data_IF_388416217423
#
_entry.id   IF_388416217423
#
_cell.length_a   1.000
_cell.length_b   1.000
_cell.length_c   1.000
_cell.angle_alpha   90.00
_cell.angle_beta   90.00
_cell.angle_gamma   90.00
#
_symmetry.space_group_name_H-M   'P 1'
#
loop_
_entity.id
_entity.type
_entity.pdbx_description
1 polymer ?
#
# COMPACT_ATOMS: atom_id res chain seq x y z
N UNK A 1 -17.80 1.19 10.61
CA UNK A 1 -17.68 -0.67 10.83
C UNK A 1 -17.18 -0.43 12.19
N UNK A 2 -16.96 -0.98 12.87
CA UNK A 2 -16.76 -1.08 14.35
C UNK A 2 -15.49 -1.71 14.26
N UNK A 3 -14.65 -1.84 15.44
CA UNK A 3 -13.76 -2.34 15.51
C UNK A 3 -13.62 -3.82 15.58
N UNK A 4 -14.42 -4.69 16.28
CA UNK A 4 -14.97 -5.99 16.42
C UNK A 4 -15.00 -6.62 14.57
N UNK A 5 -16.07 -5.86 13.92
CA UNK A 5 -16.24 -5.89 12.73
C UNK A 5 -14.86 -6.30 12.00
N UNK A 6 -13.83 -4.92 12.12
CA UNK A 6 -12.38 -4.87 11.59
C UNK A 6 -11.78 -6.36 11.84
N UNK A 7 -11.65 -6.48 13.03
CA UNK A 7 -10.40 -7.80 13.16
C UNK A 7 -11.24 -8.79 13.22
N UNK A 8 -12.71 -9.49 12.12
CA UNK A 8 -13.53 -10.30 12.16
C UNK A 8 -12.22 -11.59 11.43
N UNK A 9 -12.46 -12.78 11.88
CA UNK A 9 -11.64 -13.80 11.21
C UNK A 9 -11.30 -13.57 10.09
N UNK A 10 -12.66 -13.65 9.41
CA UNK A 10 -12.90 -13.51 7.69
C UNK A 10 -12.42 -12.28 7.06
N UNK A 11 -12.49 -10.99 7.64
CA UNK A 11 -11.35 -10.07 7.25
C UNK A 11 -9.62 -9.97 7.55
N UNK A 12 -9.50 -11.12 8.31
CA UNK A 12 -8.45 -11.46 8.02
C UNK A 12 -8.11 -12.58 7.35
N UNK A 13 -8.61 -13.46 6.97
CA UNK A 13 -8.44 -14.39 5.81
C UNK A 13 -8.54 -13.21 4.67
N UNK A 14 -9.42 -12.64 4.01
CA UNK A 14 -9.26 -11.73 3.13
C UNK A 14 -7.96 -10.91 2.84
N UNK A 15 -7.69 -10.26 3.94
CA UNK A 15 -6.31 -9.10 4.22
C UNK A 15 -5.30 -10.42 4.09
N UNK A 16 -5.25 -11.86 4.48
CA UNK A 16 -4.44 -12.71 3.88
C UNK A 16 -4.20 -13.08 2.60
N UNK A 17 -5.45 -12.85 2.21
CA UNK A 17 -5.64 -13.70 0.38
C UNK A 17 -5.67 -12.12 -0.76
N UNK A 18 -5.56 -10.94 0.18
CA UNK A 18 -5.05 -9.78 -0.66
C UNK A 18 -3.43 -9.63 -0.72
N UNK A 19 -2.86 -9.87 0.81
CA UNK A 19 -1.65 -9.74 1.02
C UNK A 19 -0.73 -10.91 0.35
N UNK A 20 -0.61 -12.00 -0.23
CA UNK A 20 -0.24 -13.00 -0.50
C UNK A 20 0.14 -12.94 -1.75
N UNK A 21 -1.05 -12.14 -2.77
CA UNK A 21 -0.83 -11.90 -4.28
C UNK A 21 0.54 -11.83 -5.24
N UNK A 22 1.13 -12.56 -5.60
CA UNK A 22 2.52 -12.51 -5.92
C UNK A 22 3.55 -12.84 -4.86
N UNK A 23 3.34 -13.04 -3.64
CA UNK A 23 4.43 -13.04 -2.77
C UNK A 23 4.49 -14.78 -1.75
N UNK A 24 3.60 -15.59 -2.63
CA UNK A 24 3.98 -17.32 -2.50
C UNK A 24 4.96 -17.32 -2.30
N UNK A 25 6.07 -17.21 -3.00
CA UNK A 25 7.78 -17.61 -2.70
C UNK A 25 8.34 -16.98 -2.07
N UNK A 26 8.13 -16.28 -1.38
CA UNK A 26 9.05 -15.40 -0.16
C UNK A 26 9.09 -16.32 0.84
N UNK A 27 10.27 -16.76 1.40
CA UNK A 27 9.95 -17.56 2.47
C UNK A 27 9.79 -17.88 3.87
N UNK A 28 9.23 -16.58 4.26
CA UNK A 28 8.57 -15.91 5.41
C UNK A 28 6.75 -16.03 5.11
N UNK A 29 6.86 -15.79 4.20
CA UNK A 29 5.48 -16.26 3.61
C UNK A 29 4.82 -17.67 3.61
N UNK A 30 6.02 -18.96 2.88
CA UNK A 30 5.65 -19.86 2.61
C UNK A 30 5.63 -20.15 4.64
N UNK A 31 6.82 -19.66 5.05
CA UNK A 31 6.53 -20.40 6.47
C UNK A 31 5.19 -19.83 7.27
N UNK A 32 4.72 -18.77 7.00
CA UNK A 32 3.65 -18.20 7.86
C UNK A 32 2.18 -19.71 6.91
N UNK A 33 2.64 -19.78 5.68
CA UNK A 33 1.49 -20.46 4.82
C UNK A 33 1.22 -21.43 5.72
N UNK A 34 2.70 -22.35 6.03
CA UNK A 34 2.59 -23.53 6.06
C UNK A 34 1.21 -23.81 7.71
N UNK A 35 1.05 -22.67 8.71
CA UNK A 35 0.29 -22.47 9.79
C UNK A 35 -0.37 -22.00 9.69
N UNK A 36 -0.63 -21.34 8.26
CA UNK A 36 -1.59 -20.03 8.51
C UNK A 36 -3.14 -19.79 9.20
N UNK A 37 -3.83 -21.30 9.43
CA UNK A 37 -5.16 -20.87 10.08
C UNK A 37 -4.43 -20.47 11.82
N UNK A 38 -3.79 -21.56 12.18
CA UNK A 38 -2.98 -21.40 13.70
C UNK A 38 -2.83 -20.17 14.16
N UNK A 39 -1.53 -19.23 12.49
CA UNK A 39 -1.11 -18.06 12.71
C UNK A 39 -2.33 -16.96 12.69
N UNK A 40 -3.23 -16.77 12.32
CA UNK A 40 -4.23 -15.79 11.97
C UNK A 40 -5.21 -16.22 13.32
N UNK A 41 -5.84 -17.34 13.83
CA UNK A 41 -6.36 -17.51 14.94
C UNK A 41 -5.60 -16.90 16.09
N UNK A 42 -4.43 -16.87 16.06
CA UNK A 42 -3.39 -16.71 16.84
C UNK A 42 -3.69 -14.64 17.10
N UNK A 43 -3.53 -14.44 15.74
CA UNK A 43 -3.73 -13.20 15.53
C UNK A 43 -4.68 -12.22 16.05
N UNK A 44 -5.99 -12.97 15.81
CA UNK A 44 -7.02 -12.90 16.00
C UNK A 44 -7.90 -12.86 17.50
N UNK A 45 -7.11 -13.61 18.38
CA UNK A 45 -6.92 -13.76 19.61
C UNK A 45 -5.80 -12.67 20.34
N UNK A 46 -4.98 -12.26 19.42
CA UNK A 46 -4.15 -10.75 20.37
C UNK A 46 -5.18 -9.68 19.94
N UNK A 47 -5.56 -9.44 18.70
CA UNK A 47 -6.17 -7.76 18.28
C UNK A 47 -7.63 -8.53 19.43
N UNK A 48 -8.22 -9.13 19.21
CA UNK A 48 -9.58 -9.21 20.21
C UNK A 48 -9.13 -8.90 21.53
N UNK A 49 -8.20 -9.42 22.23
CA UNK A 49 -7.91 -9.18 23.83
C UNK A 49 -7.25 -8.21 23.84
N UNK A 50 -6.86 -7.18 22.50
CA UNK A 50 -5.83 -5.75 22.69
C UNK A 50 -4.65 -5.91 23.35
N UNK A 51 -3.61 -7.14 23.02
CA UNK A 51 -2.72 -7.64 23.36
C UNK A 51 -1.46 -7.37 22.13
N UNK A 52 -2.06 -7.07 21.10
CA UNK A 52 -1.18 -6.92 19.84
C UNK A 52 -0.36 -6.04 19.75
N UNK A 53 0.94 -6.07 19.47
CA UNK A 53 2.32 -4.87 19.40
C UNK A 53 2.49 -4.95 18.28
N UNK A 54 2.69 -4.30 17.27
CA UNK A 54 3.48 -4.23 16.14
C UNK A 54 5.27 -4.92 16.28
N UNK A 55 5.73 -5.90 15.89
CA UNK A 55 6.96 -5.91 15.98
C UNK A 55 8.23 -5.54 14.88
N UNK A 56 9.57 -5.79 15.15
CA UNK A 56 10.54 -4.96 14.89
C UNK A 56 10.29 -4.73 13.15
N UNK A 57 10.83 -4.05 12.78
CA UNK A 57 11.61 -4.30 11.45
C UNK A 57 12.70 -4.78 10.75
N UNK A 58 12.72 -5.63 9.56
CA UNK A 58 13.72 -6.31 9.23
C UNK A 58 14.61 -5.35 8.28
N UNK A 59 15.60 -5.09 7.91
CA UNK A 59 16.09 -4.17 7.27
C UNK A 59 16.98 -4.76 6.32
N UNK A 60 17.03 -4.09 5.03
CA UNK A 60 17.63 -4.38 3.99
C UNK A 60 17.90 -3.30 2.83
N UNK A 61 18.91 -3.26 2.43
CA UNK A 61 19.25 -2.61 0.62
C UNK A 61 18.19 -3.48 -0.30
N UNK A 62 17.98 -2.98 -1.53
CA UNK A 62 17.81 -2.90 -2.45
C UNK A 62 17.89 -1.96 -3.69
N UNK A 63 19.02 -2.41 -4.92
CA UNK A 63 19.33 -1.25 -5.86
C UNK A 63 18.60 -1.87 -7.45
N UNK A 64 16.94 -1.00 -7.28
CA UNK A 64 16.74 -1.06 -8.63
C UNK A 64 15.96 0.44 -8.71
N UNK A 65 15.52 1.18 -9.84
CA UNK A 65 16.84 1.52 -10.50
C UNK A 65 17.86 2.39 -9.06
N UNK A 66 17.23 2.95 -8.26
CA UNK A 66 18.23 3.82 -7.13
C UNK A 66 18.00 2.69 -5.85
N UNK A 67 19.34 2.80 -5.23
CA UNK A 67 19.58 2.46 -4.18
C UNK A 67 18.28 2.72 -2.64
N UNK A 68 17.62 1.99 -2.12
CA UNK A 68 16.37 2.23 -1.32
C UNK A 68 16.51 1.23 0.39
N UNK A 69 16.90 1.64 0.83
CA UNK A 69 16.70 1.20 2.23
C UNK A 69 15.43 0.92 2.49
N UNK A 70 14.97 -0.41 2.76
CA UNK A 70 14.17 -0.78 3.41
C UNK A 70 13.70 -1.38 3.95
N UNK A 71 12.79 -1.24 4.85
CA UNK A 71 12.15 -1.64 6.51
C UNK A 71 10.61 -2.74 6.48
N UNK A 72 11.04 -4.05 6.18
CA UNK A 72 9.90 -4.69 6.47
C UNK A 72 9.69 -5.60 7.25
N UNK A 73 8.01 -5.27 7.75
CA UNK A 73 7.54 -5.53 8.87
C UNK A 73 7.33 -7.62 8.37
N UNK A 74 6.82 -8.01 9.85
CA UNK A 74 6.48 -9.18 9.97
C UNK A 74 5.24 -9.85 9.07
N UNK A 75 5.02 -11.07 8.61
CA UNK A 75 3.85 -11.61 8.08
C UNK A 75 2.55 -10.97 8.43
N UNK A 76 2.48 -11.36 9.79
CA UNK A 76 0.98 -11.01 10.92
C UNK A 76 0.66 -9.50 10.65
N UNK A 77 1.85 -8.39 11.15
CA UNK A 77 1.85 -6.72 11.16
C UNK A 77 1.65 -7.00 9.26
N UNK A 78 2.28 -7.25 8.54
CA UNK A 78 1.52 -6.64 7.26
C UNK A 78 0.00 -6.91 6.77
N UNK A 79 -0.55 -8.25 7.18
CA UNK A 79 -1.78 -9.03 7.17
C UNK A 79 -2.25 -7.66 8.18
N UNK A 80 -2.05 -7.14 9.43
CA UNK A 80 -2.87 -6.17 9.84
C UNK A 80 -2.89 -4.85 9.04
N UNK A 81 -1.60 -4.80 8.52
CA UNK A 81 -1.43 -3.23 7.68
C UNK A 81 -2.54 -3.16 6.56
N UNK A 82 -2.80 -4.65 5.99
CA UNK A 82 -3.42 -4.93 5.08
C UNK A 82 -5.25 -4.41 5.27
N UNK A 83 -5.54 -4.84 6.21
CA UNK A 83 -6.89 -4.61 7.05
C UNK A 83 -7.00 -3.23 7.33
N UNK A 84 -5.85 -2.65 8.19
CA UNK A 84 -6.16 -0.98 8.24
C UNK A 84 -6.34 -0.22 6.81
N UNK A 85 -5.52 -0.40 5.52
CA UNK A 85 -5.49 -0.25 4.50
C UNK A 85 -6.98 -0.09 3.75
N UNK A 86 -7.67 -1.20 3.91
CA UNK A 86 -8.91 -1.28 3.10
C UNK A 86 -9.88 -0.40 4.20
N UNK A 87 -10.10 -0.49 5.64
CA UNK A 87 -10.81 0.92 5.85
C UNK A 87 -10.22 2.03 5.84
N UNK A 88 -9.08 2.35 5.43
CA UNK A 88 -8.57 3.76 5.74
C UNK A 88 -8.84 4.43 3.92
N UNK A 89 -8.23 3.65 3.12
CA UNK A 89 -8.56 3.92 1.42
C UNK A 89 -10.23 4.12 1.46
N UNK A 90 -11.08 3.12 1.86
CA UNK A 90 -12.88 4.07 1.72
C UNK A 90 -12.63 5.59 2.37
N UNK A 91 -12.28 5.72 3.48
CA UNK A 91 -12.30 7.28 4.08
C UNK A 91 -11.56 8.25 3.39
N UNK A 92 -10.01 8.17 2.91
CA UNK A 92 -9.41 8.66 2.25
C UNK A 92 -9.42 8.92 0.99
N UNK A 93 -9.34 7.95 0.25
CA UNK A 93 -9.63 8.28 -1.09
C UNK A 93 -10.89 9.29 -1.75
N UNK A 94 -11.87 9.20 -1.06
CA UNK A 94 -12.78 10.59 -1.05
C UNK A 94 -12.25 11.85 -0.95
N UNK A 95 -11.30 11.96 -0.08
CA UNK A 95 -10.35 13.42 0.12
C UNK A 95 -9.60 14.13 -1.01
N UNK A 96 -8.96 12.77 -1.31
CA UNK A 96 -8.25 13.23 -2.32
C UNK A 96 -8.41 14.08 -3.81
N UNK A 97 -7.75 15.53 -4.03
CA UNK A 97 -7.89 15.80 -5.20
C UNK A 97 -7.95 14.92 -6.50
N UNK A 98 -8.54 15.42 -7.30
CA UNK A 98 -8.76 14.46 -8.53
C UNK A 98 -7.77 14.39 -9.30
N UNK A 99 -6.62 14.77 -9.29
CA UNK A 99 -5.15 14.98 -10.11
C UNK A 99 -4.10 14.47 -9.19
N UNK A 100 -4.37 13.33 -7.87
CA UNK A 100 -4.13 12.51 -7.63
C UNK A 100 -3.83 11.26 -8.00
N UNK A 101 -2.73 10.34 -8.72
CA UNK A 101 -2.84 9.38 -9.26
C UNK A 101 -2.32 8.30 -8.25
N UNK A 102 -1.00 8.62 -7.86
CA UNK A 102 -0.56 7.52 -7.28
C UNK A 102 -1.39 6.65 -6.10
N UNK A 103 -1.13 5.17 -5.65
CA UNK A 103 -1.47 4.28 -4.66
C UNK A 103 -2.88 4.01 -4.53
N UNK A 104 -4.04 4.69 -5.84
CA UNK A 104 -5.40 4.50 -5.92
C UNK A 104 -6.50 3.50 -7.18
N UNK A 105 -7.09 3.09 -6.92
CA UNK A 105 -7.73 1.93 -7.39
C UNK A 105 -8.41 2.88 -8.69
N UNK A 106 -8.33 2.60 -9.74
CA UNK A 106 -8.74 3.24 -11.12
C UNK A 106 -7.60 4.02 -11.39
N UNK A 107 -6.94 4.67 -11.00
CA UNK A 107 -6.16 5.89 -11.19
C UNK A 107 -4.43 4.78 -11.02
N UNK A 108 -3.25 6.01 -11.79
CA UNK A 108 -2.30 5.43 -11.93
C UNK A 108 -1.26 6.07 -13.07
N UNK A 109 -0.23 5.78 -13.49
CA UNK A 109 0.58 6.54 -14.51
C UNK A 109 -0.06 6.44 -16.00
N UNK A 110 -0.48 5.92 -16.51
CA UNK A 110 -0.84 6.13 -18.09
C UNK A 110 -1.95 7.47 -18.00
N UNK A 111 -3.26 7.49 -16.63
CA UNK A 111 -4.09 8.16 -16.42
C UNK A 111 -3.44 9.42 -16.45
N UNK A 112 -2.23 9.72 -15.20
CA UNK A 112 -2.06 10.61 -14.82
C UNK A 112 -1.01 11.61 -15.91
N UNK A 113 -0.17 10.27 -17.51
CA UNK A 113 0.11 11.25 -18.56
C UNK A 113 -0.92 11.52 -19.54
N UNK A 114 -1.96 10.73 -19.79
CA UNK A 114 -3.08 11.06 -20.72
C UNK A 114 -3.73 12.40 -19.77
N UNK A 115 -4.07 12.63 -18.80
CA UNK A 115 -4.51 14.24 -18.03
C UNK A 115 -3.27 15.21 -18.24
N UNK A 116 -2.01 15.03 -18.13
CA UNK A 116 -0.84 15.96 -18.38
C UNK A 116 -1.14 16.14 -19.63
N UNK A 117 -1.27 15.77 -20.90
CA UNK A 117 -1.12 15.33 -22.23
C UNK A 117 -2.22 16.56 -22.48
N UNK A 118 -3.58 16.31 -21.69
CA UNK A 118 -4.75 16.96 -22.21
C UNK A 118 -4.42 18.08 -21.64
N UNK A 119 -3.49 19.16 -20.58
CA UNK A 119 -3.43 20.37 -20.44
C UNK A 119 -1.75 20.65 -21.38
N UNK A 120 -1.31 20.08 -21.86
CA UNK A 120 -0.32 20.29 -22.63
C UNK A 120 -0.75 20.50 -23.99
N UNK A 121 -2.03 19.83 -24.70
CA UNK A 121 -2.55 20.34 -25.51
C UNK A 121 -3.14 21.99 -25.51
N UNK A 122 -4.14 22.33 -24.44
CA UNK A 122 -4.79 23.11 -24.27
C UNK A 122 -3.54 24.37 -24.01
N UNK A 123 -2.43 24.68 -23.41
CA UNK A 123 -1.75 25.83 -23.16
C UNK A 123 -1.27 25.66 -24.52
N UNK A 124 -0.43 24.81 -25.37
CA UNK A 124 0.30 24.54 -26.35
C UNK A 124 -0.71 24.75 -27.61
N UNK A 125 -1.99 25.20 -27.41
CA UNK A 125 -3.04 25.48 -28.60
C UNK A 125 -2.33 24.02 -29.51
N UNK A 126 -2.35 22.65 -29.40
CA UNK A 126 -2.71 21.81 -29.86
C UNK A 126 -0.97 21.63 -30.92
N UNK A 127 -0.16 21.60 -29.41
CA UNK A 127 1.23 21.54 -30.14
C UNK A 127 1.88 22.64 -31.37
N UNK A 128 1.05 23.69 -31.33
CA UNK A 128 1.37 24.93 -32.08
C UNK A 128 2.02 25.95 -31.34
N UNK A 129 2.22 25.67 -29.93
CA UNK A 129 2.71 26.89 -29.39
C UNK A 129 3.58 26.46 -27.97
N UNK A 130 4.28 27.13 -27.92
CA UNK A 130 5.85 26.63 -26.84
C UNK A 130 4.58 26.24 -25.53
N UNK A 131 5.21 25.06 -24.32
CA UNK A 131 4.46 25.17 -23.48
C UNK A 131 5.47 25.12 -22.27
N UNK A 132 5.36 25.32 -21.03
CA UNK A 132 6.52 25.02 -19.87
C UNK A 132 5.83 24.34 -18.83
N UNK A 133 6.54 23.66 -18.35
CA UNK A 133 6.46 22.69 -17.12
C UNK A 133 7.45 22.66 -15.94
N UNK A 134 6.31 22.88 -14.91
CA UNK A 134 7.57 22.86 -13.18
C UNK A 134 7.30 21.32 -12.88
N UNK A 135 8.64 20.97 -12.30
CA UNK A 135 8.65 19.56 -12.07
C UNK A 135 9.48 19.78 -10.76
N UNK A 136 8.57 19.54 -9.70
CA UNK A 136 9.16 19.37 -8.30
C UNK A 136 9.50 18.19 -8.07
N UNK A 137 10.32 17.48 -6.87
CA UNK A 137 10.09 16.70 -6.20
C UNK A 137 11.04 16.56 -4.91
N UNK A 138 10.14 16.16 -4.19
CA UNK A 138 10.34 16.66 -2.46
C UNK A 138 11.47 15.06 -2.10
N UNK A 139 12.68 15.84 -1.06
CA UNK A 139 13.51 15.19 -0.67
C UNK A 139 13.13 14.18 0.38
N UNK A 140 13.70 12.52 0.30
CA UNK A 140 12.88 11.57 1.16
C UNK A 140 12.76 12.19 2.66
N UNK A 141 11.19 12.24 3.39
CA UNK A 141 11.35 12.62 4.39
C UNK A 141 10.72 11.58 5.41
N UNK A 142 10.60 9.82 5.01
CA UNK A 142 10.25 9.02 5.84
C UNK A 142 11.45 8.29 5.90
N UNK A 143 11.85 8.71 7.12
CA UNK A 143 12.81 7.64 7.99
C UNK A 143 11.96 6.99 8.55
N UNK A 144 12.38 5.12 8.55
CA UNK A 144 11.12 4.49 9.71
C UNK A 144 12.27 4.10 10.96
#
# INVERSE_FOLDING_TARGET
MTYDNLISIENLFQAWDEFKKGKLKKKDVMEFYRNLEDNLFELHKKLKNKTYRHGSYQDFYVNDPKRRHIHKASVSDRIVHHLLYKYFYNIFDKTFIFDSYSCRLNKGTHKAVARLEKFTRIVSKNYSGQCWALKSILKNSLQA
#
